data_IF_878406263380
#
_entry.id   IF_878406263380
#
_cell.length_a   1.000
_cell.length_b   1.000
_cell.length_c   1.000
_cell.angle_alpha   90.00
_cell.angle_beta   90.00
_cell.angle_gamma   90.00
#
_symmetry.space_group_name_H-M   'P 1'
#
loop_
_entity.id
_entity.type
_entity.pdbx_description
1 polymer ?
#
# COMPACT_ATOMS: atom_id res chain seq x y z
N UNK A 1 -6.83 -20.46 -2.38
CA UNK A 1 -5.35 -20.54 -3.31
C UNK A 1 -4.27 -19.93 -1.89
N UNK A 2 -4.41 -18.87 -1.69
CA UNK A 2 -3.07 -18.27 -0.80
C UNK A 2 -2.74 -19.27 0.52
N UNK A 3 -4.06 -19.55 0.71
CA UNK A 3 -4.16 -20.55 2.19
C UNK A 3 -2.91 -21.77 1.91
N UNK A 4 -3.45 -22.22 0.66
CA UNK A 4 -2.80 -23.36 0.36
C UNK A 4 -1.14 -22.93 0.13
N UNK A 5 -0.82 -21.90 -0.49
CA UNK A 5 0.49 -21.16 -1.12
C UNK A 5 1.58 -20.74 0.75
N UNK A 6 0.18 -20.42 1.68
CA UNK A 6 1.41 -20.05 2.98
C UNK A 6 1.19 -21.14 4.30
N UNK A 7 0.54 -21.68 3.76
CA UNK A 7 0.24 -23.37 4.84
C UNK A 7 2.26 -23.88 4.41
N UNK A 8 2.69 -24.40 4.05
CA UNK A 8 3.82 -25.00 4.04
C UNK A 8 5.05 -24.06 4.27
N UNK A 9 4.81 -22.44 3.93
CA UNK A 9 5.93 -21.28 4.85
C UNK A 9 5.72 -21.56 6.13
N UNK A 10 4.75 -20.98 6.23
CA UNK A 10 4.23 -21.33 7.96
C UNK A 10 4.80 -22.85 8.94
N UNK A 11 4.73 -23.73 8.13
CA UNK A 11 5.07 -24.90 8.61
C UNK A 11 7.21 -25.08 9.10
N UNK A 12 7.08 -24.34 7.60
CA UNK A 12 8.90 -24.58 8.07
C UNK A 12 9.51 -23.23 8.90
N UNK A 13 8.61 -22.10 8.93
CA UNK A 13 9.11 -21.21 10.68
C UNK A 13 9.25 -21.72 11.55
N UNK A 14 9.99 -21.77 11.92
CA UNK A 14 10.38 -22.16 13.92
C UNK A 14 9.39 -21.29 14.51
N UNK A 15 8.87 -22.10 15.82
CA UNK A 15 8.04 -21.82 16.59
C UNK A 15 8.81 -20.04 17.54
N UNK A 16 10.10 -20.45 17.80
CA UNK A 16 10.58 -19.26 18.43
C UNK A 16 10.87 -17.61 17.61
N UNK A 17 10.60 -18.03 16.71
CA UNK A 17 10.85 -16.66 15.57
C UNK A 17 8.98 -16.18 16.24
N UNK A 18 9.05 -14.56 16.36
CA UNK A 18 7.41 -14.01 17.04
C UNK A 18 6.93 -13.41 15.84
N UNK A 19 5.39 -14.00 15.38
CA UNK A 19 4.89 -13.13 14.62
C UNK A 19 4.82 -11.71 14.61
N UNK A 20 5.22 -10.87 15.01
CA UNK A 20 5.71 -9.74 15.05
C UNK A 20 7.39 -9.10 14.21
N UNK A 21 8.19 -10.22 14.60
CA UNK A 21 9.07 -10.53 13.71
C UNK A 21 8.78 -10.50 12.49
N UNK A 22 7.78 -11.19 11.89
CA UNK A 22 7.28 -11.28 10.47
C UNK A 22 7.03 -10.09 9.92
N UNK A 23 5.67 -9.41 11.05
CA UNK A 23 5.16 -8.20 10.55
C UNK A 23 6.34 -6.96 10.35
N UNK A 24 7.28 -7.18 10.96
CA UNK A 24 8.71 -6.04 11.12
C UNK A 24 9.19 -6.51 9.77
N UNK A 25 9.47 -7.56 9.75
CA UNK A 25 10.35 -7.86 8.09
C UNK A 25 9.78 -7.66 7.05
N UNK A 26 8.08 -7.97 7.12
CA UNK A 26 7.06 -7.16 5.82
C UNK A 26 7.38 -5.75 5.38
N UNK A 27 7.55 -5.07 6.41
CA UNK A 27 7.30 -3.72 6.62
C UNK A 27 8.93 -3.29 5.82
N UNK A 28 9.65 -3.68 6.36
CA UNK A 28 10.95 -3.24 5.57
C UNK A 28 11.17 -4.23 3.61
N UNK A 29 10.31 -5.25 3.77
CA UNK A 29 10.54 -5.50 2.18
C UNK A 29 9.31 -4.67 1.53
N UNK A 30 8.47 -3.56 2.35
CA UNK A 30 7.67 -3.09 1.87
C UNK A 30 8.44 -1.28 0.98
N UNK A 31 9.24 -0.90 2.11
CA UNK A 31 10.22 -0.02 2.11
C UNK A 31 11.08 -0.45 0.94
N UNK A 32 11.75 -1.71 0.58
CA UNK A 32 12.45 -2.12 -0.34
C UNK A 32 11.72 -1.80 -1.38
N UNK A 33 11.02 -2.49 -1.71
CA UNK A 33 9.73 -2.23 -2.96
C UNK A 33 9.64 -0.79 -3.57
N UNK A 34 9.00 -0.10 -2.77
CA UNK A 34 9.07 1.89 -2.75
C UNK A 34 10.33 1.98 -3.08
N UNK A 35 11.71 1.54 -2.29
CA UNK A 35 12.71 2.31 -2.96
C UNK A 35 13.05 2.47 -4.59
N UNK A 36 12.95 0.70 -4.40
CA UNK A 36 13.23 0.14 -6.08
C UNK A 36 12.20 0.98 -7.22
N UNK A 37 11.34 0.94 -6.91
CA UNK A 37 10.40 1.25 -7.54
C UNK A 37 10.27 3.44 -7.95
N UNK A 38 10.59 4.27 -7.11
CA UNK A 38 11.13 5.40 -6.76
C UNK A 38 12.82 5.84 -7.04
N UNK A 39 13.72 4.46 -7.76
CA UNK A 39 14.72 5.27 -8.26
C UNK A 39 15.14 4.69 -9.42
N UNK A 40 14.01 3.86 -10.25
CA UNK A 40 13.67 2.77 -11.30
C UNK A 40 13.81 3.75 -12.57
N UNK A 41 13.09 4.69 -12.44
CA UNK A 41 12.96 5.54 -13.55
C UNK A 41 14.59 6.27 -14.09
N UNK A 42 15.40 6.45 -13.02
CA UNK A 42 16.96 7.24 -13.45
C UNK A 42 17.72 6.08 -13.68
N UNK A 43 17.30 4.79 -14.10
CA UNK A 43 18.20 3.51 -14.13
C UNK A 43 18.17 3.47 -15.67
N UNK A 44 19.51 3.21 -15.91
CA UNK A 44 19.76 2.32 -17.41
C UNK A 44 18.74 0.90 -17.50
N UNK A 45 18.43 0.97 -18.29
CA UNK A 45 16.98 0.22 -19.32
C UNK A 45 17.06 -1.41 -18.49
N UNK A 46 18.51 -1.72 -18.22
CA UNK A 46 18.61 -3.47 -17.75
C UNK A 46 18.61 -3.20 -16.07
N UNK A 47 19.28 -2.37 -15.70
CA UNK A 47 18.93 -2.18 -14.38
C UNK A 47 17.14 -1.95 -13.85
N UNK A 48 16.46 -1.19 -14.67
CA UNK A 48 15.48 -1.01 -14.08
C UNK A 48 14.63 -1.95 -14.51
N UNK A 49 15.16 -2.82 -15.57
CA UNK A 49 14.21 -3.96 -15.60
C UNK A 49 14.85 -5.09 -13.71
N UNK A 50 16.04 -4.76 -13.85
CA UNK A 50 16.33 -5.61 -12.66
C UNK A 50 16.04 -5.21 -10.98
N UNK A 51 15.73 -3.70 -11.34
CA UNK A 51 14.93 -3.13 -10.46
C UNK A 51 13.08 -3.21 -9.94
N UNK A 52 12.62 -3.37 -11.16
CA UNK A 52 11.34 -3.70 -10.98
C UNK A 52 11.22 -5.21 -10.88
N UNK A 53 12.17 -5.93 -11.53
CA UNK A 53 11.98 -7.59 -11.30
C UNK A 53 12.10 -7.29 -9.82
N UNK A 54 12.98 -7.08 -9.45
CA UNK A 54 12.84 -6.77 -7.37
C UNK A 54 12.03 -6.56 -6.82
N UNK A 55 11.47 -5.48 -7.19
CA UNK A 55 10.19 -5.04 -6.68
C UNK A 55 8.90 -5.30 -6.63
N UNK A 56 8.83 -6.49 -8.08
CA UNK A 56 7.91 -7.44 -7.79
C UNK A 56 8.06 -8.57 -6.98
N UNK A 57 8.85 -9.01 -7.03
CA UNK A 57 9.81 -10.10 -5.93
C UNK A 57 9.27 -9.86 -4.48
N UNK A 58 9.85 -8.96 -4.25
CA UNK A 58 9.18 -8.13 -2.40
C UNK A 58 7.42 -7.84 -2.58
N UNK A 59 7.01 -6.66 -3.64
CA UNK A 59 5.71 -7.06 -3.03
C UNK A 59 4.97 -8.37 -3.06
N UNK A 60 5.25 -9.26 -4.07
CA UNK A 60 4.92 -10.79 -3.62
C UNK A 60 5.03 -11.56 -2.40
N UNK A 61 6.19 -11.16 -2.39
CA UNK A 61 6.82 -12.01 -0.46
C UNK A 61 6.01 -11.08 0.18
N UNK A 62 5.89 -9.66 0.25
CA UNK A 62 5.23 -9.29 1.22
C UNK A 62 3.16 -9.30 1.35
N UNK A 63 3.03 -10.15 0.40
CA UNK A 63 1.73 -10.73 0.45
C UNK A 63 1.83 -11.70 1.10
N UNK A 64 2.72 -12.64 1.01
CA UNK A 64 3.07 -14.04 1.43
C UNK A 64 2.94 -13.28 3.38
N UNK A 65 3.95 -13.04 3.48
CA UNK A 65 4.20 -12.55 5.26
C UNK A 65 3.23 -12.26 5.55
N UNK A 66 2.49 -11.23 4.89
CA UNK A 66 1.14 -10.72 5.75
C UNK A 66 0.00 -11.52 5.75
N UNK A 67 0.49 -12.25 5.20
CA UNK A 67 -0.84 -13.82 5.68
C UNK A 67 -0.30 -14.61 6.47
N UNK A 68 1.10 -14.72 6.22
CA UNK A 68 1.45 -16.08 7.31
C UNK A 68 2.13 -15.45 8.98
N UNK A 69 2.28 -14.11 9.13
CA UNK A 69 2.32 -13.79 10.67
C UNK A 69 0.96 -13.81 11.64
N UNK A 70 0.00 -13.73 11.13
CA UNK A 70 -1.26 -14.11 11.21
C UNK A 70 -1.98 -16.05 11.53
N UNK A 71 -1.24 -16.66 10.34
CA UNK A 71 -1.04 -17.84 10.62
C UNK A 71 -0.46 -18.59 11.29
N UNK A 72 0.89 -17.96 11.39
CA UNK A 72 1.88 -18.24 12.74
C UNK A 72 1.55 -18.25 14.14
N UNK A 73 1.11 -16.75 14.66
CA UNK A 73 0.39 -16.52 15.65
C UNK A 73 -0.81 -17.54 15.86
N UNK A 74 -1.31 -18.03 14.95
CA UNK A 74 -2.49 -18.85 15.90
C UNK A 74 -1.88 -20.33 16.04
N UNK A 75 -0.95 -20.55 15.31
CA UNK A 75 -0.35 -21.66 15.25
C UNK A 75 0.48 -21.83 16.36
N UNK A 76 0.97 -21.02 17.19
CA UNK A 76 2.31 -21.21 18.20
C UNK A 76 1.59 -20.32 19.29
N UNK A 77 0.00 -20.06 19.34
CA UNK A 77 -0.33 -19.42 20.63
C UNK A 77 0.11 -18.00 20.91
N UNK A 78 0.50 -17.73 20.25
CA UNK A 78 1.06 -16.40 20.13
C UNK A 78 0.63 -15.28 19.88
N UNK A 79 -1.06 -15.04 20.02
CA UNK A 79 -1.74 -13.86 19.49
C UNK A 79 -1.95 -12.91 20.66
N UNK A 80 -1.48 -11.93 20.21
CA UNK A 80 -1.29 -10.59 21.28
C UNK A 80 -1.98 -9.26 20.41
N UNK A 81 -2.85 -8.24 21.44
CA UNK A 81 -2.95 -6.86 20.95
C UNK A 81 -2.32 -6.50 20.77
N UNK A 82 -0.48 -6.56 20.98
CA UNK A 82 0.47 -5.91 20.48
C UNK A 82 0.96 -6.26 18.87
N UNK A 83 0.49 -7.44 18.61
CA UNK A 83 0.54 -8.08 17.32
C UNK A 83 -0.60 -7.37 16.39
N UNK A 84 -1.86 -7.27 16.57
CA UNK A 84 -2.98 -7.14 16.41
C UNK A 84 -2.66 -5.15 16.07
N UNK A 85 -1.97 -4.75 17.15
CA UNK A 85 -1.87 -2.88 16.82
C UNK A 85 -0.65 -2.79 15.55
N UNK A 86 0.05 -3.94 15.22
CA UNK A 86 1.29 -3.36 14.66
C UNK A 86 0.77 -3.57 13.04
N UNK A 87 0.22 -4.78 12.82
CA UNK A 87 -0.57 -5.35 11.62
C UNK A 87 -1.34 -4.34 11.00
N UNK A 88 -2.38 -3.86 11.95
CA UNK A 88 -3.31 -2.43 11.46
C UNK A 88 -2.33 -1.06 11.17
N UNK A 89 -1.51 -1.10 12.08
CA UNK A 89 -1.10 0.13 12.43
C UNK A 89 0.60 0.42 11.16
N UNK A 90 0.70 -0.69 10.60
CA UNK A 90 1.83 -1.05 9.65
C UNK A 90 1.01 -0.67 8.26
N UNK A 91 0.19 -1.53 7.92
CA UNK A 91 -0.81 -1.30 6.79
C UNK A 91 -1.08 0.11 6.66
N UNK A 92 -1.00 1.00 7.89
CA UNK A 92 -1.51 2.38 7.02
C UNK A 92 0.30 3.08 6.40
N UNK A 93 1.04 2.35 6.28
CA UNK A 93 2.73 2.67 5.96
C UNK A 93 2.14 1.83 4.76
N UNK A 94 1.87 1.04 4.37
CA UNK A 94 1.85 -0.48 3.04
C UNK A 94 1.02 0.86 1.95
N UNK A 95 -0.13 0.80 2.22
CA UNK A 95 -1.43 0.82 1.24
C UNK A 95 -1.17 2.12 0.89
N UNK A 96 -0.35 3.59 0.88
CA UNK A 96 -0.04 4.65 0.69
C UNK A 96 1.39 4.69 0.02
N UNK A 97 2.37 3.33 0.12
CA UNK A 97 3.58 3.09 -0.29
C UNK A 97 3.49 2.41 -1.58
N UNK A 98 2.60 1.28 -1.57
CA UNK A 98 1.91 0.75 -2.07
C UNK A 98 1.11 1.58 -3.92
N UNK A 99 0.65 1.83 -3.34
CA UNK A 99 -0.25 3.10 -4.38
C UNK A 99 1.23 3.59 -5.02
N UNK A 100 1.60 4.71 -4.14
CA UNK A 100 3.17 5.76 -4.34
C UNK A 100 3.98 5.30 -5.52
N UNK A 101 4.34 3.67 -5.02
CA UNK A 101 5.37 2.87 -5.71
C UNK A 101 5.65 2.86 -7.35
N UNK A 102 3.76 2.63 -7.48
CA UNK A 102 3.00 2.45 -9.13
C UNK A 102 3.37 4.11 -9.83
N UNK A 103 2.53 5.10 -9.29
CA UNK A 103 2.49 6.25 -9.76
C UNK A 103 4.28 7.19 -9.93
N UNK A 104 5.10 6.54 -8.90
CA UNK A 104 6.41 7.22 -9.48
C UNK A 104 7.41 6.28 -10.39
N UNK A 105 6.98 5.03 -10.16
CA UNK A 105 7.70 4.12 -11.37
C UNK A 105 7.15 4.34 -12.76
N UNK A 106 6.09 4.83 -12.81
CA UNK A 106 5.38 5.42 -14.12
C UNK A 106 5.58 6.55 -14.81
N UNK A 107 6.20 7.56 -13.67
CA UNK A 107 6.06 9.10 -13.89
C UNK A 107 5.04 9.68 -13.58
N UNK A 108 3.58 9.46 -13.59
CA UNK A 108 2.53 9.81 -13.70
C UNK A 108 2.65 11.52 -13.01
N UNK A 109 1.41 12.36 -13.91
CA UNK A 109 1.63 13.89 -13.59
C UNK A 109 1.52 13.50 -12.04
N UNK A 110 1.78 14.90 -11.26
CA UNK A 110 1.89 15.38 -10.09
C UNK A 110 0.18 14.94 -9.46
N UNK A 111 -0.71 15.50 -10.05
CA UNK A 111 -2.12 16.11 -10.26
C UNK A 111 -2.81 14.41 -9.96
N UNK A 112 -2.02 13.26 -10.49
CA UNK A 112 -2.43 11.95 -10.58
C UNK A 112 -2.15 11.60 -9.33
N UNK A 113 -0.71 11.14 -8.86
CA UNK A 113 0.42 11.01 -7.99
C UNK A 113 -0.60 11.58 -6.30
N UNK A 114 -1.17 12.62 -6.29
CA UNK A 114 -1.84 13.30 -5.36
C UNK A 114 -3.04 12.68 -5.22
N UNK A 115 -4.21 12.60 -6.27
CA UNK A 115 -5.25 12.17 -6.01
C UNK A 115 -5.05 10.59 -5.58
N UNK A 116 -4.60 10.05 -6.31
CA UNK A 116 -4.10 8.21 -5.89
C UNK A 116 -3.54 8.12 -4.62
N UNK A 117 -2.89 8.60 -4.27
CA UNK A 117 -2.26 8.68 -2.84
C UNK A 117 -3.04 9.08 -1.74
N UNK A 118 -3.83 9.70 -1.66
CA UNK A 118 -4.72 10.66 -0.85
C UNK A 118 -6.23 9.78 -0.98
N UNK A 119 -6.64 9.19 -1.87
CA UNK A 119 -7.77 8.51 -1.87
C UNK A 119 -7.18 7.49 -1.21
N UNK A 120 -6.41 6.50 -1.34
CA UNK A 120 -5.54 5.24 -0.87
C UNK A 120 -5.74 5.80 0.41
N UNK A 121 -4.73 6.87 1.43
CA UNK A 121 -4.66 7.23 3.03
C UNK A 121 -6.40 7.20 3.56
N UNK A 122 -6.87 7.55 2.30
CA UNK A 122 -8.60 7.93 2.89
C UNK A 122 -9.17 6.43 3.32
N UNK A 123 -9.46 5.74 1.97
CA UNK A 123 -9.60 4.23 1.97
C UNK A 123 -9.78 4.10 3.29
N UNK A 124 -7.93 3.49 3.29
CA UNK A 124 -7.62 3.09 4.62
C UNK A 124 -8.08 3.16 6.11
N UNK A 125 -8.08 4.68 6.43
CA UNK A 125 -8.86 5.70 7.44
C UNK A 125 -10.13 5.00 7.22
N UNK A 126 -10.85 5.03 6.17
CA UNK A 126 -12.31 4.59 6.62
C UNK A 126 -11.93 3.16 7.02
N UNK A 127 -11.53 2.37 6.75
CA UNK A 127 -11.62 0.40 6.90
C UNK A 127 -11.26 0.91 8.24
N UNK A 128 -10.29 1.36 9.22
CA UNK A 128 -10.29 1.86 10.51
C UNK A 128 -11.10 1.87 11.23
N UNK A 129 -11.88 2.83 10.80
CA UNK A 129 -12.91 3.97 11.02
C UNK A 129 -14.40 2.53 11.61
N UNK A 130 -14.41 1.92 10.61
CA UNK A 130 -15.68 0.93 10.75
C UNK A 130 -14.95 -0.48 11.79
N UNK A 131 -14.10 -0.95 11.33
CA UNK A 131 -12.87 -1.41 12.67
C UNK A 131 -13.45 -1.28 13.85
N UNK A 132 -13.13 0.41 14.28
CA UNK A 132 -13.17 0.07 15.75
C UNK A 132 -14.99 0.76 16.03
N UNK A 133 -15.23 0.61 14.94
CA UNK A 133 -17.19 0.60 15.44
C UNK A 133 -17.74 -0.51 15.53
N UNK A 134 -17.48 -1.86 14.48
CA UNK A 134 -17.92 -2.79 14.79
C UNK A 134 -16.78 -4.39 15.21
N UNK A 135 -15.44 -3.76 15.67
CA UNK A 135 -14.38 -4.84 16.12
C UNK A 135 -14.35 -6.34 14.80
N UNK A 136 -14.24 -5.81 13.34
CA UNK A 136 -14.19 -6.01 12.26
C UNK A 136 -13.74 -5.46 11.16
N UNK A 137 -12.93 -6.13 10.31
CA UNK A 137 -11.94 -5.36 9.70
C UNK A 137 -12.92 -5.93 8.06
N UNK A 138 -13.99 -4.70 7.67
CA UNK A 138 -14.96 -4.86 6.69
C UNK A 138 -13.66 -4.46 4.95
N UNK A 139 -14.14 -5.70 4.49
CA UNK A 139 -12.89 -5.65 3.13
C UNK A 139 -13.92 -5.20 2.20
N UNK A 140 -13.95 -4.77 0.79
CA UNK A 140 -14.32 -4.36 -0.32
C UNK A 140 -14.36 -5.69 -1.22
N UNK A 141 -14.97 -5.89 -2.01
CA UNK A 141 -14.80 -7.15 -2.85
C UNK A 141 -13.84 -7.21 -4.07
N UNK A 142 -13.22 -6.22 -4.26
CA UNK A 142 -11.83 -6.47 -4.41
C UNK A 142 -10.68 -6.06 -3.68
N UNK A 143 -10.20 -6.93 -2.35
CA UNK A 143 -9.66 -6.86 -1.46
C UNK A 143 -8.02 -6.70 -1.71
N UNK A 144 -7.43 -6.26 -0.41
CA UNK A 144 -5.74 -5.91 -0.66
C UNK A 144 -5.23 -7.19 -1.50
N UNK A 145 -5.27 -8.34 -1.04
CA UNK A 145 -4.63 -9.32 -1.89
C UNK A 145 -4.70 -9.14 -3.57
N UNK A 146 -5.78 -9.31 -4.26
CA UNK A 146 -6.11 -8.97 -5.62
C UNK A 146 -5.26 -7.67 -6.05
N UNK A 147 -5.61 -6.47 -4.92
CA UNK A 147 -4.41 -5.51 -5.58
C UNK A 147 -2.69 -5.69 -5.84
N UNK A 148 -2.45 -6.21 -4.39
CA UNK A 148 -1.08 -6.77 -4.25
C UNK A 148 -0.91 -7.65 -5.48
N UNK A 149 -1.65 -8.74 -6.22
CA UNK A 149 -1.35 -9.28 -7.46
C UNK A 149 -1.42 -8.72 -8.65
N UNK A 150 -2.54 -7.50 -8.54
CA UNK A 150 -2.39 -6.75 -9.77
C UNK A 150 -1.12 -5.95 -9.85
N UNK A 151 -0.85 -5.31 -9.09
CA UNK A 151 0.62 -4.85 -8.63
C UNK A 151 1.48 -5.33 -8.88
N UNK A 152 1.59 -6.37 -8.14
CA UNK A 152 3.12 -7.87 -8.82
C UNK A 152 2.88 -7.71 -10.46
N UNK A 153 2.40 -7.79 -11.01
CA UNK A 153 1.92 -8.46 -12.52
C UNK A 153 2.51 -7.10 -13.29
N UNK A 154 1.82 -5.95 -12.69
CA UNK A 154 1.89 -4.47 -13.30
C UNK A 154 3.64 -3.97 -13.08
N UNK A 155 4.25 -4.60 -12.25
CA UNK A 155 5.51 -3.98 -11.92
C UNK A 155 6.79 -5.06 -12.61
N UNK A 156 6.22 -6.19 -13.18
CA UNK A 156 6.89 -7.22 -13.96
C UNK A 156 6.90 -6.73 -15.34
N UNK A 157 5.34 -6.52 -15.73
CA UNK A 157 5.18 -5.89 -17.10
C UNK A 157 5.79 -4.43 -17.44
N UNK A 158 5.70 -3.69 -16.91
CA UNK A 158 6.43 -2.27 -16.68
C UNK A 158 8.05 -2.68 -16.77
N UNK A 159 8.37 -3.55 -16.35
CA UNK A 159 10.05 -3.50 -16.00
C UNK A 159 10.42 -4.59 -17.94
N UNK A 160 9.63 -4.98 -17.96
CA UNK A 160 9.82 -5.40 -19.71
C UNK A 160 9.48 -4.63 -20.89
N UNK A 161 7.98 -4.18 -20.74
CA UNK A 161 7.91 -2.91 -21.29
C UNK A 161 8.89 -1.40 -21.06
N UNK A 162 9.66 -0.87 -20.39
CA UNK A 162 10.63 0.11 -20.17
C UNK A 162 12.33 -0.44 -20.34
N UNK A 163 12.52 -1.96 -20.81
CA UNK A 163 13.78 -2.46 -21.28
C UNK A 163 13.43 -2.54 -22.63
N UNK A 164 12.39 -2.80 -23.41
CA UNK A 164 12.11 -3.40 -24.62
C UNK A 164 11.76 -1.52 -25.30
N UNK A 165 11.53 -0.91 -24.60
CA UNK A 165 11.00 0.40 -25.38
C UNK A 165 11.34 1.38 -24.34
N UNK A 166 12.74 1.90 -24.05
CA UNK A 166 13.64 2.50 -22.96
C UNK A 166 13.02 4.21 -23.38
N UNK A 167 13.12 4.62 -24.80
CA UNK A 167 12.31 6.09 -25.10
C UNK A 167 10.60 5.68 -24.90
N UNK A 168 10.14 7.26 -24.49
CA UNK A 168 8.78 7.68 -24.46
C UNK A 168 8.14 7.19 -26.04
N UNK A 169 7.43 6.37 -26.33
CA UNK A 169 6.87 5.86 -27.32
C UNK A 169 5.22 5.88 -27.38
N UNK A 170 4.60 5.98 -28.65
CA UNK A 170 2.85 6.26 -28.19
C UNK A 170 2.35 5.24 -27.40
N UNK A 171 3.16 3.67 -27.83
CA UNK A 171 2.99 2.63 -26.74
C UNK A 171 2.91 2.58 -25.24
N UNK A 172 4.12 2.94 -24.85
CA UNK A 172 4.20 3.20 -23.74
C UNK A 172 3.21 4.39 -23.09
N UNK A 173 2.85 5.36 -23.74
CA UNK A 173 1.98 6.31 -23.11
C UNK A 173 0.54 5.93 -23.38
N UNK A 174 -0.01 4.86 -23.95
CA UNK A 174 -0.57 4.00 -24.03
C UNK A 174 -1.06 3.39 -22.70
N UNK A 175 0.02 2.67 -22.50
CA UNK A 175 0.26 2.03 -21.43
C UNK A 175 0.30 2.28 -19.84
N UNK A 176 0.83 3.80 -19.79
CA UNK A 176 1.20 4.34 -18.21
C UNK A 176 -0.18 5.29 -18.45
N UNK A 177 -1.31 5.58 -19.49
CA UNK A 177 -2.69 6.26 -19.16
C UNK A 177 -3.48 4.73 -18.59
N UNK A 178 -3.42 3.14 -19.05
CA UNK A 178 -4.24 2.45 -19.38
C UNK A 178 -3.94 2.20 -17.60
N UNK A 179 -2.65 1.79 -17.31
CA UNK A 179 -2.53 1.83 -15.96
C UNK A 179 -3.35 2.90 -15.03
N UNK A 180 -3.14 3.80 -14.83
CA UNK A 180 -3.21 4.87 -14.14
C UNK A 180 -4.95 5.28 -14.53
N UNK A 181 -5.55 4.36 -15.11
CA UNK A 181 -6.76 4.49 -15.25
C UNK A 181 -7.68 3.29 -14.61
N UNK A 182 -6.96 2.18 -14.56
CA UNK A 182 -7.48 0.77 -13.90
C UNK A 182 -6.83 1.41 -12.26
N UNK A 183 -5.56 1.80 -12.00
CA UNK A 183 -5.80 2.49 -10.43
C UNK A 183 -7.05 3.11 -9.80
N UNK A 184 -7.35 4.42 -10.85
CA UNK A 184 -8.39 5.18 -10.48
C UNK A 184 -9.82 4.79 -10.70
N UNK A 185 -10.08 3.55 -11.45
CA UNK A 185 -11.02 2.85 -11.48
C UNK A 185 -11.33 2.27 -10.15
N UNK A 186 -9.96 1.27 -9.67
CA UNK A 186 -10.19 0.31 -8.38
C UNK A 186 -10.40 1.00 -7.42
N UNK A 187 -10.24 2.50 -7.38
CA UNK A 187 -10.14 3.29 -5.78
C UNK A 187 -11.01 4.22 -5.61
N UNK A 188 -12.14 4.28 -7.09
CA UNK A 188 -13.13 4.86 -7.24
C UNK A 188 -14.20 3.84 -6.56
N UNK A 189 -13.84 2.54 -7.11
CA UNK A 189 -15.10 1.35 -6.33
C UNK A 189 -14.56 1.37 -5.14
N UNK A 190 -13.92 1.71 -4.40
CA UNK A 190 -13.44 1.31 -2.94
C UNK A 190 -13.85 2.46 -2.29
N UNK A 191 -13.89 3.57 -2.92
CA UNK A 191 -14.29 5.05 -2.09
C UNK A 191 -16.13 4.94 -2.09
N UNK A 192 -16.55 4.68 -3.24
CA UNK A 192 -18.31 3.79 -3.37
C UNK A 192 -18.71 2.79 -2.77
N UNK A 193 -17.78 2.14 -2.25
CA UNK A 193 -18.61 0.87 -1.01
C UNK A 193 -17.96 1.23 0.14
N UNK A 194 -17.39 2.34 0.58
CA UNK A 194 -17.36 2.80 2.09
C UNK A 194 -18.30 3.95 2.03
N UNK A 195 -18.10 4.78 1.09
CA UNK A 195 -19.14 5.71 1.19
C UNK A 195 -20.43 5.66 1.73
N UNK A 196 -21.19 4.07 0.60
CA UNK A 196 -22.16 3.28 1.08
C UNK A 196 -22.48 2.82 2.36
N UNK A 197 -21.24 2.25 3.13
CA UNK A 197 -21.56 1.80 4.29
C UNK A 197 -20.92 2.79 5.59
N UNK A 198 -20.12 3.26 5.23
CA UNK A 198 -20.16 4.85 6.32
C UNK A 198 -21.34 5.91 6.65
N UNK A 199 -22.22 5.81 7.55
CA UNK A 199 -22.82 7.05 8.36
C UNK A 199 -21.59 8.42 8.40
N UNK A 200 -21.42 9.19 6.89
CA UNK A 200 -20.06 9.68 7.14
C UNK A 200 -20.58 11.14 7.94
N UNK A 201 -19.82 10.75 9.21
CA UNK A 201 -19.81 12.19 10.47
C UNK A 201 -18.64 12.13 9.87
N UNK A 202 -18.57 13.09 8.87
CA UNK A 202 -17.01 13.87 8.61
C UNK A 202 -16.56 14.29 9.45
N UNK A 203 -17.25 15.07 10.85
CA UNK A 203 -16.06 15.37 11.71
C UNK A 203 -15.07 15.18 12.74
N UNK A 204 -14.99 13.97 12.65
CA UNK A 204 -13.84 13.00 13.07
C UNK A 204 -12.50 12.59 12.23
N UNK A 205 -12.83 12.90 10.77
CA UNK A 205 -11.96 12.90 10.23
C UNK A 205 -11.06 14.06 8.89
N UNK A 206 -11.98 15.18 9.34
CA UNK A 206 -11.97 16.72 8.96
C UNK A 206 -10.64 17.18 8.75
N UNK A 207 -10.22 17.59 10.33
CA UNK A 207 -8.86 17.83 10.40
C UNK A 207 -7.75 16.77 9.34
N UNK A 208 -7.51 15.47 9.59
CA UNK A 208 -6.64 14.88 8.76
C UNK A 208 -7.16 14.89 6.87
N UNK A 209 -8.31 15.09 6.70
CA UNK A 209 -8.55 15.36 4.77
C UNK A 209 -8.16 17.27 4.71
N UNK A 210 -8.30 17.96 5.86
CA UNK A 210 -7.35 19.36 5.25
C UNK A 210 -5.78 19.45 5.54
N UNK A 211 -5.45 18.40 6.41
CA UNK A 211 -4.17 18.12 6.34
C UNK A 211 -3.39 17.47 5.15
N UNK A 212 -4.13 16.53 4.69
CA UNK A 212 -3.89 16.23 3.36
C UNK A 212 -3.86 17.00 2.14
N UNK A 213 -5.02 17.45 2.20
CA UNK A 213 -5.72 18.86 0.95
C UNK A 213 -4.16 19.83 1.04
N UNK A 214 -3.61 20.26 2.47
CA UNK A 214 -2.69 21.51 2.25
C UNK A 214 -1.57 20.55 2.31
N UNK A 215 -1.02 19.59 2.24
CA UNK A 215 0.22 18.46 2.14
C UNK A 215 0.33 18.73 0.06
N UNK A 216 -1.02 18.29 -0.51
CA UNK A 216 -1.59 17.97 -1.52
C UNK A 216 -1.13 19.55 -2.49
N UNK A 217 -1.63 20.94 -1.88
CA UNK A 217 -1.05 21.73 -2.56
C UNK A 217 -0.16 22.45 -2.72
N UNK A 218 0.75 22.29 -1.43
CA UNK A 218 2.02 22.40 -1.14
C UNK A 218 3.16 21.52 -2.59
N UNK A 219 2.36 20.42 -2.81
CA UNK A 219 3.28 19.86 -3.64
C UNK A 219 2.86 20.32 -5.18
N UNK A 220 1.60 20.64 -5.52
CA UNK A 220 1.27 21.42 -6.61
C UNK A 220 1.92 22.80 -6.66
N UNK A 221 2.10 23.23 -5.77
CA UNK A 221 3.00 24.52 -6.22
C UNK A 221 4.03 24.76 -6.19
N UNK A 222 4.81 23.05 -6.35
CA UNK A 222 6.14 22.90 -6.26
C UNK A 222 7.19 22.80 -4.69
N UNK A 223 6.52 23.27 -3.91
CA UNK A 223 7.12 23.40 -2.49
C UNK A 223 7.71 22.22 -1.98
N UNK A 224 7.08 21.19 -2.40
CA UNK A 224 7.05 19.36 -1.78
C UNK A 224 6.84 18.81 -3.27
N UNK A 225 8.39 18.30 -4.10
CA UNK A 225 8.90 17.45 -4.80
C UNK A 225 8.02 16.21 -4.14
N UNK A 226 7.54 15.40 -5.40
CA UNK A 226 7.22 14.15 -5.59
C UNK A 226 7.46 12.97 -4.35
N UNK A 227 8.81 12.81 -4.09
CA UNK A 227 9.13 12.07 -2.46
C UNK A 227 8.82 12.93 -1.81
N UNK A 228 8.96 13.68 -1.44
CA UNK A 228 8.87 14.64 -0.29
C UNK A 228 7.20 14.52 -0.37
N UNK A 229 6.44 14.80 -0.76
CA UNK A 229 4.73 15.06 -0.72
C UNK A 229 4.19 13.23 -0.40
N UNK A 230 5.07 12.14 -0.55
CA UNK A 230 4.32 11.15 -0.31
C UNK A 230 5.29 10.65 1.16
N UNK A 231 6.39 11.21 1.33
CA UNK A 231 6.80 11.07 2.58
C UNK A 231 6.06 11.57 3.68
N UNK A 232 5.64 13.01 3.46
CA UNK A 232 4.82 13.47 4.28
C UNK A 232 3.29 13.00 4.27
N UNK A 233 2.84 12.87 3.40
CA UNK A 233 1.37 11.82 3.20
C UNK A 233 1.52 10.55 4.12
N UNK A 234 2.48 9.60 4.10
CA UNK A 234 2.95 8.90 4.50
C UNK A 234 2.91 8.70 6.07
N UNK A 235 3.64 10.04 6.81
CA UNK A 235 4.14 9.97 7.95
C UNK A 235 2.36 11.12 8.71
N UNK A 236 1.78 11.48 7.83
CA UNK A 236 0.49 12.39 8.38
C UNK A 236 -0.78 10.74 8.57
N UNK A 237 -0.39 9.76 7.80
CA UNK A 237 -1.15 8.70 7.71
C UNK A 237 -0.46 7.50 8.95
N UNK A 238 0.21 7.66 9.16
CA UNK A 238 1.04 7.08 10.17
C UNK A 238 0.43 7.33 11.45
N UNK A 239 0.46 8.95 11.81
CA UNK A 239 0.53 9.55 13.38
C UNK A 239 -1.32 9.34 13.57
N UNK A 240 -2.17 9.81 12.35
CA UNK A 240 -3.18 9.73 12.12
C UNK A 240 -3.54 8.38 12.70
N UNK A 241 -3.72 7.18 12.10
CA UNK A 241 -4.30 5.87 12.35
C UNK A 241 -3.64 5.38 13.70
N UNK A 242 -2.62 5.43 14.08
CA UNK A 242 -1.96 4.39 15.15
C UNK A 242 -3.12 5.06 16.84
N UNK A 243 -3.76 6.39 16.35
CA UNK A 243 -4.20 7.02 17.68
C UNK A 243 -5.68 6.53 17.40
N UNK A 244 -6.42 5.76 16.14
CA UNK A 244 -7.67 5.10 15.90
C UNK A 244 -7.32 3.90 16.54
N UNK A 245 -6.36 3.01 15.98
CA UNK A 245 -6.21 1.72 16.67
C UNK A 245 -5.65 1.52 17.86
N UNK A 246 -5.13 2.17 18.82
CA UNK A 246 -4.64 2.62 20.09
C UNK A 246 -6.13 2.45 20.73
N UNK A 247 -7.24 3.45 20.34
CA UNK A 247 -8.48 3.37 20.59
C UNK A 247 -9.34 1.84 20.76
N UNK A 248 -8.78 1.38 19.47
CA UNK A 248 -9.98 0.08 19.92
C UNK A 248 -9.32 -1.04 20.45
N UNK A 249 -8.27 -1.18 20.92
CA UNK A 249 -7.43 -1.65 21.64
C UNK A 249 -7.40 -2.00 22.91
N UNK A 250 -7.72 -0.61 23.17
CA UNK A 250 -7.82 0.01 25.12
C UNK A 250 -9.52 -0.17 25.68
N UNK A 251 -10.26 -0.97 25.03
CA UNK A 251 -11.87 -0.91 24.93
C UNK A 251 -11.77 -2.73 25.53
#
# INVERSE_FOLDING_TARGET
LLRNLCEPVVKVIPAWISPNMITMVNACVIVLMFALCAISPRLAPLDRLLALFGAAVAMFSSMILDSVDGMHARRTNQTSKLGEFLDHWLDTVHVPLVSSSIDLMLEVPAVILGLTLLSSVTIYHAQLALYHRGGKFVHPPTSGMEAQVIATVLLLTSGVVFYLWPRYTPGVGWFVIGAALSSFYFQARQVKFFYERLEWKLGGHLPFVLQGVALYALHLLGALGRLGFVVAVVALSFRGSGTYVLRTLAK
#
